data_IF_116300479242
#
_entry.id   IF_116300479242
#
_cell.length_a   1.000
_cell.length_b   1.000
_cell.length_c   1.000
_cell.angle_alpha   90.00
_cell.angle_beta   90.00
_cell.angle_gamma   90.00
#
_symmetry.space_group_name_H-M   'P 1'
#
loop_
_entity.id
_entity.type
_entity.pdbx_description
1 polymer ?
#
# COMPACT_ATOMS: atom_id res chain seq x y z
N UNK A 1 -2.74 -16.88 -0.68
CA UNK A 1 -3.74 -15.27 -0.53
C UNK A 1 -2.27 -14.32 0.01
N UNK A 2 -1.68 -13.88 -0.79
CA UNK A 2 -1.00 -12.53 -0.42
C UNK A 2 -1.59 -11.13 -0.17
N UNK A 3 -1.40 -10.82 0.76
CA UNK A 3 -1.61 -9.04 0.91
C UNK A 3 -0.98 -8.29 1.20
N UNK A 4 -0.42 -7.76 0.37
CA UNK A 4 0.69 -6.51 0.30
C UNK A 4 0.09 -5.01 0.65
N UNK A 5 0.93 -4.51 2.09
CA UNK A 5 0.51 -3.28 2.99
C UNK A 5 1.81 -2.28 2.37
N UNK A 6 0.93 -1.36 1.30
CA UNK A 6 2.15 -0.60 0.59
C UNK A 6 2.03 0.84 1.42
N UNK A 7 3.75 1.02 1.65
CA UNK A 7 4.07 1.85 2.62
C UNK A 7 5.51 2.94 2.21
N UNK A 8 5.00 3.85 2.61
CA UNK A 8 6.08 4.86 1.71
C UNK A 8 6.99 5.87 2.68
N UNK A 9 7.69 6.11 2.49
CA UNK A 9 8.44 7.45 3.70
C UNK A 9 7.44 8.01 4.32
N UNK A 10 7.55 8.41 5.28
CA UNK A 10 6.50 9.31 5.88
C UNK A 10 5.12 8.79 6.80
N UNK A 11 5.26 7.21 6.48
CA UNK A 11 3.84 6.60 6.70
C UNK A 11 3.51 6.26 8.12
N UNK A 12 2.42 6.18 8.00
CA UNK A 12 1.51 6.14 9.20
C UNK A 12 1.47 4.74 10.02
N UNK A 13 2.38 5.13 10.95
CA UNK A 13 2.73 3.63 11.65
C UNK A 13 1.07 2.84 11.95
N UNK A 14 0.57 3.47 12.79
CA UNK A 14 -1.06 2.93 13.45
C UNK A 14 -1.89 2.65 12.52
N UNK A 15 -1.81 3.09 11.35
CA UNK A 15 -2.93 2.21 10.25
C UNK A 15 -1.39 1.34 9.81
N UNK A 16 -0.64 1.64 9.29
CA UNK A 16 0.05 0.10 8.50
C UNK A 16 0.30 -0.91 9.35
N UNK A 17 0.69 -0.57 10.46
CA UNK A 17 0.94 -1.61 11.80
C UNK A 17 0.05 -2.62 12.23
N UNK A 18 -1.16 -1.81 12.33
CA UNK A 18 -2.33 -2.19 12.49
C UNK A 18 -3.08 -3.32 11.68
N UNK A 19 -2.61 -2.52 10.34
CA UNK A 19 -3.01 -3.82 9.71
C UNK A 19 -2.55 -4.83 9.50
N UNK A 20 -1.26 -4.58 9.62
CA UNK A 20 -0.18 -5.83 9.45
C UNK A 20 -0.92 -7.04 10.53
N UNK A 21 -0.75 -6.31 11.50
CA UNK A 21 -1.17 -7.35 12.76
C UNK A 21 -2.23 -7.91 13.02
N UNK A 22 -3.46 -7.25 12.38
CA UNK A 22 -5.17 -7.25 12.52
C UNK A 22 -5.23 -9.10 10.90
N UNK A 23 -4.43 -9.13 10.02
CA UNK A 23 -4.31 -9.20 8.95
C UNK A 23 -3.73 -10.42 9.38
N UNK A 24 -2.67 -10.39 10.09
CA UNK A 24 -1.85 -11.59 10.03
C UNK A 24 -2.55 -12.38 11.22
N UNK A 25 -3.48 -12.63 11.65
CA UNK A 25 -4.74 -13.10 12.78
C UNK A 25 -5.21 -14.00 12.05
N UNK A 26 -5.07 -14.28 10.60
CA UNK A 26 -6.06 -15.21 9.90
C UNK A 26 -5.10 -16.68 9.33
N UNK A 27 -5.31 -17.73 10.20
CA UNK A 27 -4.35 -18.85 10.17
C UNK A 27 -4.23 -20.15 9.51
N UNK A 28 -4.24 -19.20 8.02
CA UNK A 28 -4.02 -20.45 6.92
C UNK A 28 -2.83 -20.30 6.18
N UNK A 29 -2.81 -21.52 5.78
CA UNK A 29 -1.43 -22.22 5.40
C UNK A 29 -1.13 -21.04 4.04
N UNK A 30 -1.52 -21.16 3.67
CA UNK A 30 -1.50 -20.05 2.19
C UNK A 30 -1.16 -18.60 2.61
N UNK A 31 -1.71 -18.06 3.46
CA UNK A 31 -2.03 -17.21 4.17
C UNK A 31 -0.86 -15.75 4.16
N UNK A 32 -0.54 -14.53 3.81
CA UNK A 32 0.74 -13.99 3.78
C UNK A 32 0.47 -12.65 4.23
N UNK A 33 0.91 -11.47 5.01
CA UNK A 33 0.91 -10.42 5.16
C UNK A 33 2.08 -9.55 4.93
N UNK A 34 2.49 -8.64 3.65
CA UNK A 34 3.91 -8.15 3.73
C UNK A 34 3.52 -7.04 3.50
N UNK A 35 4.59 -6.06 4.02
CA UNK A 35 4.88 -4.55 4.18
C UNK A 35 5.54 -4.55 2.86
N UNK A 36 5.29 -3.78 1.61
CA UNK A 36 5.69 -3.28 0.83
C UNK A 36 6.48 -1.80 0.36
N UNK A 37 7.54 -1.81 0.25
CA UNK A 37 8.03 -0.11 0.49
C UNK A 37 8.79 -0.10 -1.04
N UNK A 38 9.36 1.07 -1.26
CA UNK A 38 10.13 1.28 -2.48
C UNK A 38 11.67 1.01 -1.55
N UNK A 39 12.00 1.19 -0.22
CA UNK A 39 13.42 0.68 -0.18
C UNK A 39 13.35 -0.02 0.54
N UNK A 40 14.85 -0.84 1.44
CA UNK A 40 14.71 -1.76 2.40
C UNK A 40 14.06 -1.62 3.50
N UNK A 41 14.38 -0.13 3.71
CA UNK A 41 13.88 0.41 4.94
C UNK A 41 13.06 1.66 4.94
N UNK A 42 11.83 1.54 5.90
CA UNK A 42 10.93 2.87 5.65
C UNK A 42 10.88 3.44 7.03
N UNK A 43 10.99 5.12 7.28
CA UNK A 43 10.25 5.53 8.52
C UNK A 43 9.31 5.94 8.89
N UNK A 44 8.90 6.32 9.88
CA UNK A 44 6.73 6.18 9.64
C UNK A 44 7.13 8.00 9.92
N UNK A 45 5.77 8.74 10.15
CA UNK A 45 5.99 10.24 10.35
C UNK A 45 6.13 10.44 11.90
N UNK A 46 6.13 9.54 12.86
CA UNK A 46 6.02 9.40 13.89
C UNK A 46 7.48 8.88 14.47
N UNK A 47 8.54 8.57 13.16
CA UNK A 47 9.85 8.27 13.43
C UNK A 47 10.19 6.74 13.79
N UNK A 48 9.38 5.78 13.85
CA UNK A 48 9.83 4.51 13.56
C UNK A 48 9.58 4.18 11.98
N UNK A 49 11.48 3.26 12.71
CA UNK A 49 12.24 2.99 11.31
C UNK A 49 11.70 1.31 10.67
N UNK A 50 10.92 0.72 9.98
CA UNK A 50 10.64 -0.76 9.64
C UNK A 50 11.34 -1.28 8.40
N UNK A 51 11.93 -2.73 8.50
CA UNK A 51 11.96 -3.31 7.75
C UNK A 51 11.04 -3.75 6.48
N UNK A 52 11.45 -3.47 5.31
CA UNK A 52 10.14 -4.29 4.40
C UNK A 52 10.30 -5.18 4.08
N UNK A 53 8.83 -6.34 4.13
CA UNK A 53 9.53 -7.46 3.68
C UNK A 53 9.51 -7.63 1.64
N UNK A 54 8.98 -7.08 1.82
CA UNK A 54 9.11 -7.15 -0.40
C UNK A 54 9.19 -5.83 -0.54
N UNK A 55 9.87 -5.68 -2.31
CA UNK A 55 10.05 -4.62 -2.48
C UNK A 55 8.28 -3.84 -3.11
N UNK A 56 8.59 -1.99 -3.61
CA UNK A 56 7.18 -1.95 -4.04
C UNK A 56 6.61 -2.51 -5.15
N UNK A 57 7.41 -3.32 -6.00
CA UNK A 57 7.52 -3.61 -7.35
C UNK A 57 6.61 -5.20 -7.20
N UNK A 58 6.92 -5.88 -5.57
CA UNK A 58 5.89 -7.26 -5.88
C UNK A 58 4.58 -6.33 -5.73
N UNK A 59 4.77 -5.68 -5.24
CA UNK A 59 2.67 -5.18 -4.71
C UNK A 59 2.12 -5.53 -6.66
N UNK A 60 2.58 -5.86 -7.03
CA UNK A 60 1.77 -6.06 -8.42
C UNK A 60 1.56 -7.38 -8.46
N UNK A 61 1.92 -8.40 -8.08
CA UNK A 61 1.69 -9.91 -8.05
C UNK A 61 1.09 -10.09 -6.49
N UNK A 62 0.83 -9.21 -5.90
CA UNK A 62 -0.04 -9.30 -4.44
C UNK A 62 -1.79 -9.76 -4.78
N UNK A 63 -2.20 -10.88 -4.17
CA UNK A 63 -3.38 -10.74 -4.26
C UNK A 63 -4.44 -9.97 -3.79
N UNK A 64 -3.94 -8.61 -2.85
CA UNK A 64 -4.61 -7.77 -2.25
C UNK A 64 -3.50 -6.66 -1.65
N UNK A 65 -4.24 -5.56 -2.00
CA UNK A 65 -2.91 -4.50 -1.79
C UNK A 65 -4.16 -3.39 -1.28
N UNK A 66 -3.24 -2.88 0.27
CA UNK A 66 -3.89 -1.90 0.92
C UNK A 66 -2.96 -0.54 0.74
N UNK A 67 -2.79 0.20 0.31
CA UNK A 67 -2.11 1.75 0.42
C UNK A 67 -2.49 2.02 1.56
N UNK A 68 -1.46 2.07 2.52
CA UNK A 68 -1.45 2.72 3.45
C UNK A 68 -1.55 4.67 3.57
N UNK A 69 -1.66 5.05 4.77
CA UNK A 69 -1.68 6.54 4.48
C UNK A 69 -0.40 7.35 5.04
N UNK A 70 0.05 8.46 4.99
CA UNK A 70 1.17 9.05 5.23
C UNK A 70 1.66 10.72 4.94
N UNK A 71 2.58 11.15 5.82
CA UNK A 71 2.04 12.89 6.09
C UNK A 71 3.00 12.81 4.41
N UNK A 72 3.28 12.47 3.74
CA UNK A 72 4.07 12.92 2.26
C UNK A 72 3.45 12.17 1.39
N UNK A 73 2.54 11.74 1.51
CA UNK A 73 1.33 11.07 0.18
C UNK A 73 1.95 12.33 -0.87
N UNK A 74 1.60 13.33 -0.94
CA UNK A 74 1.28 14.57 -2.15
C UNK A 74 2.82 14.09 -2.94
N UNK A 75 3.76 14.21 -2.30
CA UNK A 75 5.14 13.92 -2.33
C UNK A 75 5.71 12.56 -3.26
N UNK A 76 5.07 11.82 -2.82
CA UNK A 76 4.64 10.35 -3.55
C UNK A 76 4.27 10.39 -4.97
N UNK A 77 3.01 11.08 -4.62
CA UNK A 77 2.06 11.07 -6.06
C UNK A 77 3.21 11.64 -7.13
N UNK A 78 3.81 13.15 -6.49
CA UNK A 78 4.24 13.94 -7.56
C UNK A 78 5.70 12.92 -8.29
N UNK A 79 5.91 11.97 -7.74
CA UNK A 79 7.15 11.36 -7.96
C UNK A 79 6.55 10.18 -8.57
N UNK A 80 6.78 10.60 -10.58
CA UNK A 80 6.70 9.66 -11.51
C UNK A 80 7.17 8.49 -11.40
N UNK A 81 8.29 8.55 -11.26
CA UNK A 81 9.27 7.35 -11.01
C UNK A 81 8.95 6.24 -10.13
N UNK A 82 8.72 6.51 -8.87
CA UNK A 82 7.93 5.82 -7.87
C UNK A 82 6.38 4.99 -8.29
N UNK A 83 5.73 6.10 -8.34
CA UNK A 83 4.28 5.88 -8.97
C UNK A 83 4.24 4.55 -10.52
N UNK A 84 5.42 4.52 -11.39
CA UNK A 84 5.03 3.43 -12.37
C UNK A 84 5.74 2.00 -11.52
N UNK A 85 6.71 2.23 -10.37
CA UNK A 85 6.96 0.80 -9.40
C UNK A 85 5.43 0.32 -8.63
N UNK A 86 4.65 1.21 -9.26
CA UNK A 86 3.24 0.47 -8.01
C UNK A 86 2.10 0.10 -9.49
N UNK A 87 2.92 -0.50 -9.98
CA UNK A 87 1.51 -1.42 -10.65
C UNK A 87 0.62 -2.42 -10.71
N UNK A 88 -0.45 -1.57 -10.56
CA UNK A 88 -1.98 -2.57 -10.11
C UNK A 88 -3.12 -2.76 -10.87
N UNK A 89 -3.80 -3.64 -10.57
CA UNK A 89 -4.66 -4.22 -11.29
C UNK A 89 -6.05 -4.81 -10.91
N UNK A 90 -6.84 -3.89 -10.98
CA UNK A 90 -8.00 -3.56 -10.20
C UNK A 90 -8.88 -4.55 -10.69
N UNK A 91 -9.02 -5.24 -12.11
CA UNK A 91 -9.35 -6.52 -12.24
C UNK A 91 -9.13 -7.66 -12.05
N UNK A 92 -7.70 -8.04 -11.30
CA UNK A 92 -7.42 -9.21 -10.99
C UNK A 92 -7.00 -9.07 -9.34
N UNK A 93 -6.85 -7.94 -8.76
CA UNK A 93 -6.53 -7.33 -7.67
C UNK A 93 -7.58 -6.88 -6.54
N UNK A 94 -7.93 -7.34 -5.20
CA UNK A 94 -8.43 -6.30 -4.19
C UNK A 94 -7.85 -5.14 -3.74
N UNK A 95 -8.24 -4.50 -3.84
CA UNK A 95 -7.59 -2.84 -3.77
C UNK A 95 -8.23 -2.01 -2.90
N UNK A 96 -7.77 -1.71 -1.63
CA UNK A 96 -7.71 -0.83 -0.83
C UNK A 96 -6.54 0.51 -0.25
N UNK A 97 -7.26 1.07 0.21
CA UNK A 97 -6.51 2.22 0.82
C UNK A 97 -7.05 2.79 2.32
N UNK A 98 -6.06 3.24 2.79
CA UNK A 98 -6.30 4.06 3.80
C UNK A 98 -6.22 5.17 3.89
N UNK A 99 -7.15 6.03 4.14
CA UNK A 99 -7.44 7.55 4.46
C UNK A 99 -6.40 8.32 3.21
N UNK A 100 -5.17 8.65 3.58
CA UNK A 100 -4.31 9.69 2.54
C UNK A 100 -3.99 8.93 1.30
N UNK A 101 -3.58 7.48 1.57
CA UNK A 101 -3.71 6.56 0.65
C UNK A 101 -4.10 5.87 -0.45
N UNK A 102 -5.57 6.75 -0.52
CA UNK A 102 -6.92 6.84 -1.06
C UNK A 102 -6.02 7.52 -2.67
N UNK A 103 -5.45 8.83 -2.22
CA UNK A 103 -4.93 9.34 -3.48
C UNK A 103 -4.02 8.60 -3.99
N UNK A 104 -2.79 7.93 -3.51
CA UNK A 104 -1.91 7.38 -4.38
C UNK A 104 -2.86 5.79 -5.25
N UNK A 105 -4.18 5.41 -4.18
CA UNK A 105 -4.50 4.66 -5.26
C UNK A 105 -5.16 5.37 -6.58
N UNK A 106 -5.73 6.13 -6.33
CA UNK A 106 -6.19 6.75 -7.61
C UNK A 106 -5.22 7.22 -8.45
N UNK A 107 -4.04 8.17 -8.60
CA UNK A 107 -2.80 8.39 -9.06
C UNK A 107 -2.59 7.62 -9.72
N UNK A 108 -2.76 5.68 -9.42
CA UNK A 108 -1.91 5.00 -10.12
C UNK A 108 -3.29 4.45 -10.79
N UNK A 109 -4.36 5.35 -11.13
CA UNK A 109 -5.70 4.58 -12.11
C UNK A 109 -6.20 3.60 -11.99
N UNK A 110 -6.20 3.47 -10.57
CA UNK A 110 -6.97 2.69 -9.71
C UNK A 110 -7.53 3.40 -8.85
N UNK A 111 -9.34 3.05 -8.62
CA UNK A 111 -10.09 4.28 -7.37
C UNK A 111 -11.20 3.30 -7.06
N UNK A 112 -11.16 3.08 -5.79
CA UNK A 112 -12.10 2.23 -5.03
C UNK A 112 -13.42 2.48 -5.55
N UNK A 113 -13.69 4.37 -5.73
CA UNK A 113 -14.92 4.77 -6.08
C UNK A 113 -15.10 4.49 -7.85
N UNK A 114 -14.42 4.09 -7.85
CA UNK A 114 -14.36 4.25 -9.26
C UNK A 114 -16.29 4.41 -10.14
N UNK A 115 -16.62 4.71 -10.03
CA UNK A 115 -17.54 4.74 -10.95
C UNK A 115 -17.68 6.07 -11.08
N UNK A 116 -17.89 6.30 -11.45
CA UNK A 116 -17.86 6.97 -12.12
C UNK A 116 -18.86 7.72 -12.10
N UNK A 117 -18.92 8.01 -11.99
CA UNK A 117 -19.83 8.38 -11.70
C UNK A 117 -20.04 9.09 -11.88
N UNK A 118 -20.48 9.57 -12.20
CA UNK A 118 -20.94 10.40 -12.55
C UNK A 118 -21.34 10.55 -12.15
N UNK A 119 -21.45 10.99 -12.63
CA UNK A 119 -21.82 11.60 -12.52
C UNK A 119 -22.60 12.40 -12.21
#
# INVERSE_FOLDING_TARGET
MHIAIVTFEGYNELDSLIALGVLNRVRKTDWRVSIASPSPRVRSMNGVVIESHVSLDQASTADAVIVGSGRQTREVVADKALMARLQLDPSGQLLGAQCSGTLVLASSGCSPESPPAPT
#
